data_IF_348510779524
#
_entry.id   IF_348510779524
#
_cell.length_a   1.000
_cell.length_b   1.000
_cell.length_c   1.000
_cell.angle_alpha   90.00
_cell.angle_beta   90.00
_cell.angle_gamma   90.00
#
_symmetry.space_group_name_H-M   'P 1'
#
loop_
_entity.id
_entity.type
_entity.pdbx_description
1 polymer ?
#
# COMPACT_ATOMS: atom_id res chain seq x y z
N UNK A 1 55.62 -22.74 6.07
CA UNK A 1 57.02 -22.31 6.51
C UNK A 1 57.06 -20.67 6.21
N UNK A 2 57.62 -19.73 7.03
CA UNK A 2 58.02 -18.81 7.83
C UNK A 2 57.34 -17.80 7.65
N UNK A 3 56.59 -17.49 8.66
CA UNK A 3 57.14 -16.30 9.52
C UNK A 3 58.26 -15.05 9.29
N UNK A 4 57.68 -13.76 9.44
CA UNK A 4 58.31 -12.82 10.83
C UNK A 4 57.83 -11.89 10.84
N UNK A 5 57.10 -11.18 12.01
CA UNK A 5 56.88 -10.28 12.77
C UNK A 5 57.91 -9.03 12.45
N UNK A 6 57.14 -8.03 13.17
CA UNK A 6 57.34 -7.11 14.05
C UNK A 6 57.58 -5.85 13.91
N UNK A 7 57.49 -4.82 14.49
CA UNK A 7 57.86 -3.78 15.02
C UNK A 7 57.12 -2.49 15.39
N UNK A 8 56.48 -2.71 16.67
CA UNK A 8 56.37 -1.41 17.44
C UNK A 8 56.98 -0.12 17.37
N UNK A 9 56.87 0.88 17.22
CA UNK A 9 57.25 2.20 18.35
C UNK A 9 56.27 3.43 18.74
N UNK A 10 56.38 3.65 19.70
CA UNK A 10 54.75 4.43 20.65
C UNK A 10 55.98 6.12 20.64
N UNK A 11 55.22 6.98 20.67
CA UNK A 11 55.05 8.21 21.83
C UNK A 11 55.14 9.38 20.27
N UNK A 12 54.69 10.61 21.02
CA UNK A 12 54.39 11.13 22.25
C UNK A 12 53.41 12.43 22.19
N UNK A 13 52.87 12.40 23.34
CA UNK A 13 52.09 13.74 23.49
C UNK A 13 52.58 15.30 22.82
N UNK A 14 51.64 16.45 22.66
CA UNK A 14 51.83 17.72 23.25
C UNK A 14 50.14 18.48 23.67
N UNK A 15 49.97 18.78 24.69
CA UNK A 15 48.92 19.41 24.64
C UNK A 15 49.75 20.89 24.41
N UNK A 16 48.53 21.72 24.44
CA UNK A 16 48.58 23.15 24.74
C UNK A 16 46.89 23.86 24.81
N UNK A 17 46.93 23.85 25.74
CA UNK A 17 45.66 24.77 25.88
C UNK A 17 45.85 26.55 25.93
N UNK A 18 44.98 27.13 25.48
CA UNK A 18 45.21 28.35 25.49
C UNK A 18 43.63 29.09 25.61
N UNK A 19 43.15 29.50 27.27
CA UNK A 19 41.89 30.70 27.21
C UNK A 19 42.39 31.78 27.08
N UNK A 20 41.09 32.69 26.41
CA UNK A 20 41.13 34.16 26.86
C UNK A 20 39.68 34.38 25.97
N UNK A 21 38.82 35.14 27.73
CA UNK A 21 38.10 36.34 28.31
C UNK A 21 37.59 36.66 27.02
N UNK A 22 36.23 36.98 27.72
CA UNK A 22 35.34 38.19 27.08
C UNK A 22 35.04 39.34 27.49
N UNK A 23 34.41 39.75 26.67
CA UNK A 23 34.04 41.60 26.97
C UNK A 23 32.89 41.55 26.42
N UNK A 24 32.18 41.91 27.76
CA UNK A 24 30.63 42.73 27.60
C UNK A 24 30.90 44.11 27.43
N UNK A 25 30.04 44.85 26.40
CA UNK A 25 29.99 45.94 26.38
C UNK A 25 27.97 46.30 25.75
N UNK A 26 27.59 46.79 26.73
CA UNK A 26 26.33 47.49 26.84
C UNK A 26 26.13 48.79 25.86
N UNK A 27 25.33 48.87 25.26
CA UNK A 27 24.73 50.06 25.08
C UNK A 27 23.37 50.12 24.95
N UNK A 28 22.32 50.97 25.29
CA UNK A 28 20.86 51.26 24.95
C UNK A 28 20.53 52.31 24.10
N UNK A 29 19.60 51.62 23.36
CA UNK A 29 18.92 52.82 21.84
C UNK A 29 17.62 51.80 21.89
N UNK A 30 16.51 52.57 22.05
CA UNK A 30 15.01 52.13 21.88
C UNK A 30 14.90 52.10 20.32
N UNK A 31 14.81 51.54 19.80
CA UNK A 31 13.68 51.75 18.57
C UNK A 31 13.39 50.65 18.03
N UNK A 32 11.73 50.43 18.08
CA UNK A 32 10.50 49.58 17.29
C UNK A 32 10.79 49.17 16.35
N UNK A 33 11.07 47.96 16.13
CA UNK A 33 10.94 47.27 14.73
C UNK A 33 10.48 45.62 15.41
N UNK A 34 9.37 45.71 14.55
CA UNK A 34 8.51 44.83 14.20
C UNK A 34 9.57 43.29 13.99
N UNK A 35 9.97 42.73 14.89
CA UNK A 35 10.50 40.90 14.37
C UNK A 35 9.54 40.64 14.09
N UNK A 36 8.71 40.56 12.75
CA UNK A 36 8.00 38.83 12.50
C UNK A 36 9.29 37.93 12.46
N UNK A 37 8.72 36.92 13.53
CA UNK A 37 9.40 35.63 13.68
C UNK A 37 8.88 35.14 12.50
N UNK A 38 9.34 35.10 11.34
CA UNK A 38 9.64 34.03 10.64
C UNK A 38 9.44 32.42 10.91
N UNK A 39 8.54 32.44 11.15
CA UNK A 39 8.51 30.81 11.51
C UNK A 39 9.14 30.10 10.88
N UNK A 40 10.24 29.38 11.05
CA UNK A 40 11.25 28.34 10.24
C UNK A 40 10.42 27.21 10.23
N UNK A 41 9.54 27.08 9.17
CA UNK A 41 8.81 26.05 9.00
C UNK A 41 9.69 24.98 7.88
N UNK A 42 9.92 24.17 8.80
CA UNK A 42 10.70 22.45 8.18
C UNK A 42 11.78 22.85 7.43
N UNK A 43 12.98 22.63 7.66
CA UNK A 43 14.02 22.94 6.96
C UNK A 43 14.22 21.28 6.82
N UNK A 44 14.66 20.52 6.26
CA UNK A 44 14.99 19.04 6.08
C UNK A 44 14.34 17.80 5.39
N UNK A 45 13.11 17.94 4.88
CA UNK A 45 12.36 16.73 4.05
C UNK A 45 13.11 16.89 3.04
N UNK A 46 13.19 17.86 2.48
CA UNK A 46 14.06 17.82 0.51
C UNK A 46 15.83 18.71 0.79
N UNK A 47 16.32 17.87 -0.38
CA UNK A 47 16.28 16.61 -1.46
C UNK A 47 15.53 15.91 -0.58
N UNK A 48 14.95 14.88 -1.44
CA UNK A 48 14.73 13.61 -1.30
C UNK A 48 14.76 12.58 -2.58
N UNK A 49 15.73 11.32 -2.24
CA UNK A 49 16.08 10.28 -3.55
C UNK A 49 15.40 9.16 -3.04
N UNK A 50 14.49 8.52 -4.00
CA UNK A 50 13.79 7.24 -3.70
C UNK A 50 14.35 6.19 -5.06
N UNK A 51 14.45 5.10 -4.68
CA UNK A 51 15.36 3.84 -5.43
C UNK A 51 13.84 3.39 -5.71
N UNK A 52 13.67 2.83 -7.09
CA UNK A 52 12.80 1.81 -7.81
C UNK A 52 12.97 1.34 -8.64
N UNK A 53 12.27 0.43 -9.79
CA UNK A 53 12.90 -0.65 -10.46
C UNK A 53 13.07 0.14 -11.85
N UNK A 54 13.41 1.08 -12.16
CA UNK A 54 13.81 1.76 -13.28
C UNK A 54 15.12 2.96 -12.65
N UNK A 55 15.44 2.33 -11.40
CA UNK A 55 16.74 3.80 -11.34
C UNK A 55 16.37 4.25 -10.17
N UNK A 56 16.27 5.65 -9.66
CA UNK A 56 15.84 6.46 -8.48
C UNK A 56 15.76 7.75 -9.09
N UNK A 57 14.88 7.99 -8.47
CA UNK A 57 14.17 9.85 -8.47
C UNK A 57 14.59 10.79 -7.47
N UNK A 58 14.84 12.05 -8.10
CA UNK A 58 15.32 12.86 -6.91
C UNK A 58 14.11 13.87 -7.03
N UNK A 59 13.46 14.26 -5.54
CA UNK A 59 12.45 15.37 -5.47
C UNK A 59 13.04 16.58 -5.01
N UNK A 60 12.98 17.53 -5.77
CA UNK A 60 13.87 18.57 -5.69
C UNK A 60 13.16 19.77 -4.02
N UNK A 61 11.79 19.57 -3.89
CA UNK A 61 10.98 20.59 -3.13
C UNK A 61 9.49 19.39 -2.92
N UNK A 62 8.62 20.03 -2.04
CA UNK A 62 7.59 19.60 -1.63
C UNK A 62 6.77 19.51 -2.75
N UNK A 63 6.05 18.28 -3.33
CA UNK A 63 5.00 18.39 -4.50
C UNK A 63 3.80 18.71 -3.91
N UNK A 64 3.44 19.79 -5.45
CA UNK A 64 2.05 20.58 -4.99
C UNK A 64 1.08 19.63 -5.99
N UNK A 65 1.61 19.15 -7.32
CA UNK A 65 0.64 19.19 -8.07
C UNK A 65 0.93 17.40 -8.68
N UNK A 66 0.88 16.56 -7.61
CA UNK A 66 1.09 15.06 -7.79
C UNK A 66 -0.67 14.01 -9.16
N UNK A 67 0.15 13.58 -9.58
CA UNK A 67 -0.85 12.22 -10.13
C UNK A 67 -0.08 11.02 -10.18
N UNK A 68 -1.44 10.11 -9.33
CA UNK A 68 -1.20 8.86 -9.32
C UNK A 68 -1.45 7.98 -10.65
N UNK A 69 -0.65 6.90 -10.83
CA UNK A 69 -0.63 6.03 -12.13
C UNK A 69 -0.96 4.80 -11.62
N UNK A 70 -0.35 4.08 -10.39
CA UNK A 70 -0.46 2.85 -10.18
C UNK A 70 -2.36 2.43 -9.65
N UNK A 71 -2.26 1.41 -9.16
CA UNK A 71 -3.60 0.80 -9.01
C UNK A 71 -4.29 1.55 -8.07
N UNK A 72 -3.86 2.22 -6.89
CA UNK A 72 -4.53 2.50 -5.79
C UNK A 72 -3.49 3.57 -4.79
N UNK A 73 -2.75 3.89 -5.38
CA UNK A 73 -1.28 4.73 -5.02
C UNK A 73 -1.86 6.42 -4.91
N UNK A 74 -3.07 6.57 -5.01
CA UNK A 74 -4.43 8.18 -4.15
C UNK A 74 -4.35 7.86 -2.86
N UNK A 75 -4.97 6.33 -2.72
CA UNK A 75 -4.89 6.00 -1.29
C UNK A 75 -3.78 6.35 -0.48
N UNK A 76 -2.84 6.09 -0.72
CA UNK A 76 -2.05 6.33 0.45
C UNK A 76 -1.50 7.63 0.38
N UNK A 77 -1.67 8.57 -0.57
CA UNK A 77 -1.68 10.05 -0.53
C UNK A 77 -2.79 10.48 0.29
N UNK A 78 -4.23 9.77 0.22
CA UNK A 78 -5.43 10.57 0.57
C UNK A 78 -5.40 10.09 2.65
N UNK A 79 -4.71 9.02 2.50
CA UNK A 79 -4.43 9.00 4.42
C UNK A 79 -3.35 9.81 4.76
N UNK A 80 -2.63 10.44 4.10
CA UNK A 80 -1.85 11.52 4.11
C UNK A 80 -1.81 13.23 4.25
N UNK A 81 -3.48 13.20 3.88
CA UNK A 81 -4.30 14.31 3.78
C UNK A 81 -3.80 14.91 2.45
N UNK A 82 -3.43 14.59 1.67
CA UNK A 82 -2.80 14.82 0.71
C UNK A 82 -3.72 14.77 -1.24
N UNK A 83 -4.58 15.35 -1.69
CA UNK A 83 -5.50 15.10 -2.60
C UNK A 83 -4.37 15.02 -4.09
N UNK A 84 -4.69 14.30 -5.07
CA UNK A 84 -3.63 14.38 -6.14
C UNK A 84 -4.54 15.03 -7.09
N UNK A 85 -3.92 15.77 -8.40
CA UNK A 85 -4.86 16.27 -9.42
C UNK A 85 -5.31 15.51 -10.19
N UNK A 86 -4.79 14.12 -10.55
CA UNK A 86 -5.39 13.26 -11.30
C UNK A 86 -4.86 11.56 -10.67
N UNK A 87 -5.93 11.04 -11.48
CA UNK A 87 -5.42 9.23 -11.05
C UNK A 87 -6.00 8.28 -11.86
N UNK A 88 -5.49 7.49 -11.29
CA UNK A 88 -6.40 5.92 -12.50
C UNK A 88 -7.42 5.41 -11.87
N UNK A 89 -8.86 5.12 -13.11
CA UNK A 89 -10.08 4.42 -12.07
C UNK A 89 -9.30 3.09 -12.41
N UNK A 90 -9.70 2.53 -10.73
CA UNK A 90 -9.18 1.42 -11.52
C UNK A 90 -10.46 -0.03 -12.43
N UNK A 91 -11.77 0.42 -12.27
CA UNK A 91 -12.63 -0.14 -13.23
C UNK A 91 -13.01 0.57 -14.37
N UNK A 92 -12.60 0.23 -14.79
CA UNK A 92 -13.62 0.76 -16.55
C UNK A 92 -14.70 1.15 -16.18
N UNK A 93 -15.37 2.24 -17.06
CA UNK A 93 -16.51 2.58 -17.17
C UNK A 93 -17.97 3.02 -16.18
N UNK A 94 -16.63 2.78 -15.09
CA UNK A 94 -17.01 3.52 -13.56
C UNK A 94 -16.66 4.59 -13.19
N UNK A 95 -17.03 6.05 -13.96
CA UNK A 95 -16.12 6.80 -13.16
C UNK A 95 -15.88 7.57 -11.91
N UNK A 96 -17.05 6.82 -10.83
CA UNK A 96 -16.75 7.44 -9.49
C UNK A 96 -16.36 6.45 -8.53
N UNK A 97 -15.97 5.18 -8.80
CA UNK A 97 -16.03 3.87 -8.00
C UNK A 97 -15.00 4.10 -6.65
N UNK A 98 -13.56 5.09 -7.28
CA UNK A 98 -12.39 5.03 -6.62
C UNK A 98 -12.94 6.41 -5.21
N UNK A 99 -13.88 7.15 -5.65
CA UNK A 99 -14.39 8.05 -4.85
C UNK A 99 -15.87 8.20 -3.78
N UNK A 100 -16.18 6.70 -4.32
CA UNK A 100 -17.42 6.18 -3.55
C UNK A 100 -17.62 5.72 -2.75
N UNK A 101 -16.33 4.85 -2.12
CA UNK A 101 -15.88 3.71 -1.76
C UNK A 101 -16.20 4.27 -0.22
N UNK A 102 -16.84 3.99 0.99
CA UNK A 102 -16.53 4.50 2.83
C UNK A 102 -15.65 4.94 2.81
N UNK A 103 -14.12 4.52 2.31
CA UNK A 103 -12.88 4.47 3.38
C UNK A 103 -12.44 5.78 2.49
N UNK A 104 -12.76 5.96 1.18
CA UNK A 104 -12.07 7.15 0.63
C UNK A 104 -12.94 8.38 0.26
N UNK A 105 -14.25 8.31 0.84
CA UNK A 105 -15.20 9.32 0.16
C UNK A 105 -15.04 10.70 1.32
N UNK A 106 -14.86 10.48 3.00
CA UNK A 106 -14.50 11.25 4.00
C UNK A 106 -13.02 12.21 3.37
N UNK A 107 -11.91 11.30 3.17
CA UNK A 107 -10.61 12.04 2.42
C UNK A 107 -10.79 12.42 1.21
N UNK A 108 -11.34 12.54 0.16
CA UNK A 108 -11.75 12.97 -1.12
C UNK A 108 -12.51 14.62 -0.75
N UNK A 109 -13.57 14.54 0.43
CA UNK A 109 -14.04 15.88 0.68
C UNK A 109 -14.64 16.27 -0.53
N UNK A 110 -15.70 15.62 -1.45
CA UNK A 110 -15.70 16.91 -2.83
C UNK A 110 -14.85 17.07 -3.51
N UNK A 111 -13.77 16.33 -3.48
CA UNK A 111 -12.73 16.74 -4.06
C UNK A 111 -12.76 15.91 -5.91
N UNK A 112 -12.99 16.37 -6.90
CA UNK A 112 -12.60 15.74 -8.22
C UNK A 112 -11.32 15.68 -8.57
N UNK A 113 -10.34 14.67 -8.86
CA UNK A 113 -9.41 14.41 -9.55
C UNK A 113 -9.69 13.87 -11.09
N UNK A 114 -8.85 14.76 -11.63
CA UNK A 114 -9.29 14.07 -13.51
C UNK A 114 -8.63 12.85 -13.20
N UNK A 115 -9.03 11.76 -13.84
CA UNK A 115 -9.45 10.09 -14.12
C UNK A 115 -8.37 10.70 -15.44
N UNK A 116 -7.14 9.97 -15.64
CA UNK A 116 -6.09 10.46 -16.17
C UNK A 116 -6.05 8.60 -17.58
N UNK A 117 -6.65 7.81 -17.12
CA UNK A 117 -6.85 6.44 -17.35
C UNK A 117 -7.97 5.43 -16.63
N UNK A 118 -7.86 4.27 -16.82
CA UNK A 118 -8.45 2.97 -16.23
C UNK A 118 -7.32 1.91 -16.48
N UNK A 119 -7.24 1.03 -15.36
CA UNK A 119 -6.67 -0.43 -15.61
C UNK A 119 -7.51 -0.66 -16.82
N UNK A 120 -6.94 -1.92 -17.49
CA UNK A 120 -5.20 -2.02 -17.39
C UNK A 120 -4.68 -0.72 -18.07
N UNK A 121 -3.49 -0.59 -17.45
CA UNK A 121 -2.58 0.39 -17.81
C UNK A 121 -2.14 1.25 -19.07
N UNK A 122 -2.62 0.60 -20.43
CA UNK A 122 -2.39 0.94 -21.72
C UNK A 122 -3.42 1.73 -21.62
N UNK A 123 -4.56 1.97 -21.23
CA UNK A 123 -5.35 3.31 -21.16
C UNK A 123 -5.19 4.32 -20.81
N UNK A 124 -4.06 4.87 -20.08
CA UNK A 124 -3.26 5.60 -19.49
C UNK A 124 -3.31 6.36 -20.22
N UNK A 125 -3.50 7.71 -20.37
CA UNK A 125 -3.33 9.01 -21.12
C UNK A 125 -2.37 9.63 -20.63
N UNK A 126 -0.59 9.32 -21.22
CA UNK A 126 0.27 10.72 -21.33
C UNK A 126 -0.15 11.96 -21.61
N UNK A 127 -0.97 12.27 -22.20
CA UNK A 127 -1.13 13.54 -22.75
C UNK A 127 -2.03 14.36 -21.42
N UNK A 128 -3.43 13.64 -20.97
CA UNK A 128 -3.69 14.42 -19.97
C UNK A 128 -2.84 14.22 -18.84
N UNK A 129 -2.17 13.33 -18.63
CA UNK A 129 -1.42 13.85 -17.92
C UNK A 129 -0.72 15.11 -17.66
N UNK A 130 0.49 15.14 -18.92
CA UNK A 130 1.27 16.05 -19.31
C UNK A 130 -0.02 17.81 -19.20
N UNK A 131 -1.45 17.58 -19.45
CA UNK A 131 -1.83 18.43 -19.11
C UNK A 131 -2.07 19.10 -17.77
N UNK A 132 -1.77 18.45 -17.10
CA UNK A 132 -2.18 18.51 -15.46
C UNK A 132 -0.73 19.24 -15.09
N UNK A 133 0.28 19.47 -15.25
CA UNK A 133 1.53 20.06 -15.11
C UNK A 133 1.83 19.03 -14.06
N UNK A 134 2.15 17.95 -13.74
CA UNK A 134 2.01 17.31 -12.16
C UNK A 134 3.58 18.08 -11.98
N UNK A 135 4.34 17.97 -10.82
CA UNK A 135 5.60 18.12 -9.97
C UNK A 135 6.05 16.95 -9.62
N UNK A 136 5.28 15.90 -9.50
CA UNK A 136 5.04 14.12 -8.90
C UNK A 136 4.41 13.67 -9.99
N UNK A 137 4.70 12.15 -10.36
CA UNK A 137 4.53 10.88 -10.83
C UNK A 137 4.39 9.82 -9.90
N UNK A 138 3.68 9.30 -9.33
CA UNK A 138 3.63 8.01 -8.40
C UNK A 138 3.06 6.97 -9.28
N UNK A 139 3.63 5.64 -9.64
CA UNK A 139 3.22 4.64 -9.99
C UNK A 139 3.71 3.28 -8.77
N UNK A 140 3.37 3.66 -7.97
CA UNK A 140 4.18 2.87 -6.59
C UNK A 140 3.36 1.09 -6.85
N UNK A 141 2.17 1.21 -6.67
CA UNK A 141 1.52 -0.72 -6.92
C UNK A 141 1.10 -0.54 -8.75
N UNK A 142 1.30 -0.61 -9.49
CA UNK A 142 1.72 -0.56 -11.32
C UNK A 142 2.51 -2.08 -11.66
N UNK A 143 1.78 -2.30 -12.84
CA UNK A 143 2.78 -2.85 -14.01
C UNK A 143 3.57 -2.29 -15.23
N UNK A 144 3.46 -0.88 -14.97
CA UNK A 144 4.35 -0.45 -15.87
C UNK A 144 5.35 -0.28 -16.10
N UNK A 145 5.53 -0.45 -17.36
CA UNK A 145 7.09 -1.42 -18.14
C UNK A 145 7.77 0.41 -18.43
N UNK A 146 9.16 -0.41 -18.40
CA UNK A 146 10.49 0.81 -18.99
C UNK A 146 9.85 1.89 -19.74
N UNK A 147 8.81 1.81 -20.82
CA UNK A 147 8.79 2.15 -21.59
C UNK A 147 7.86 3.54 -21.49
N UNK A 148 6.44 3.11 -20.93
CA UNK A 148 6.16 3.97 -20.04
C UNK A 148 6.54 4.85 -18.81
N UNK A 149 7.33 4.22 -18.05
CA UNK A 149 8.10 5.20 -17.24
C UNK A 149 8.95 6.11 -17.95
N UNK A 150 9.94 5.79 -19.11
CA UNK A 150 10.83 6.91 -19.99
C UNK A 150 9.37 8.06 -20.23
N UNK A 151 8.21 7.44 -20.35
CA UNK A 151 6.92 8.97 -20.91
C UNK A 151 6.79 9.33 -19.63
N UNK A 152 6.64 8.87 -18.79
CA UNK A 152 6.53 9.90 -17.29
C UNK A 152 7.08 10.82 -17.02
N UNK A 153 8.76 10.08 -16.85
CA UNK A 153 9.98 10.69 -16.64
C UNK A 153 9.74 12.03 -16.92
N UNK A 154 9.40 12.10 -18.38
CA UNK A 154 9.94 12.91 -19.05
C UNK A 154 8.63 14.24 -19.22
N UNK A 155 7.99 13.92 -18.60
CA UNK A 155 6.87 15.01 -17.72
C UNK A 155 7.42 15.65 -16.60
N UNK A 156 7.42 14.91 -15.52
CA UNK A 156 8.32 14.96 -14.04
C UNK A 156 8.63 14.19 -13.32
N UNK A 157 9.41 14.34 -12.33
CA UNK A 157 10.26 13.33 -11.19
C UNK A 157 9.06 12.06 -11.26
N UNK A 158 9.18 10.64 -12.09
CA UNK A 158 8.53 9.59 -11.48
C UNK A 158 8.76 8.59 -10.72
N UNK A 159 8.35 8.21 -9.45
CA UNK A 159 8.80 7.14 -8.53
C UNK A 159 8.06 5.70 -8.88
N UNK A 160 8.47 4.61 -9.52
CA UNK A 160 7.84 3.34 -9.87
C UNK A 160 7.81 2.51 -8.92
N UNK A 161 6.85 1.37 -9.04
CA UNK A 161 7.13 0.35 -7.97
C UNK A 161 8.69 -0.02 -7.33
N UNK A 162 8.50 -0.35 -6.25
CA UNK A 162 9.63 -0.67 -5.39
C UNK A 162 10.59 -2.32 -6.40
N UNK A 163 11.56 -2.10 -6.72
CA UNK A 163 12.43 -2.92 -7.55
C UNK A 163 12.69 -4.58 -7.03
N UNK A 164 12.09 -5.03 -5.34
CA UNK A 164 12.38 -5.70 -4.47
C UNK A 164 10.69 -6.76 -5.18
N UNK A 165 9.82 -6.33 -5.78
CA UNK A 165 8.50 -6.93 -5.69
C UNK A 165 8.20 -6.80 -6.98
N UNK A 166 7.08 -8.11 -7.65
CA UNK A 166 7.22 -8.45 -8.95
C UNK A 166 5.73 -7.22 -8.89
N UNK A 167 5.20 -7.18 -9.95
CA UNK A 167 3.69 -6.15 -10.41
C UNK A 167 2.42 -6.28 -9.62
N UNK A 168 2.47 -5.46 -9.15
CA UNK A 168 1.06 -5.56 -7.89
C UNK A 168 1.29 -6.11 -7.26
N UNK A 169 2.48 -6.43 -6.44
CA UNK A 169 3.02 -7.60 -5.19
C UNK A 169 3.56 -6.76 -4.19
N UNK A 170 3.96 -5.34 -4.40
CA UNK A 170 4.40 -4.06 -3.51
C UNK A 170 3.51 -4.27 -2.19
N UNK A 171 4.12 -4.09 -0.94
CA UNK A 171 3.36 -4.45 0.84
C UNK A 171 2.72 -3.31 0.51
N UNK A 172 1.33 -2.87 0.82
CA UNK A 172 1.15 -1.77 1.35
C UNK A 172 1.62 -0.35 2.47
N UNK A 173 2.78 -1.33 3.41
CA UNK A 173 3.42 -0.47 4.03
C UNK A 173 4.06 0.34 3.15
N UNK A 174 5.31 -0.45 2.46
CA UNK A 174 6.29 -0.31 1.18
C UNK A 174 5.62 1.24 0.49
N UNK A 175 4.33 0.94 0.16
CA UNK A 175 3.59 1.77 -0.90
C UNK A 175 3.26 3.09 0.08
N UNK A 176 2.68 2.73 1.10
CA UNK A 176 2.77 3.78 2.09
C UNK A 176 3.67 4.99 2.58
N UNK A 177 4.73 4.12 2.57
CA UNK A 177 6.03 4.80 3.17
C UNK A 177 6.55 5.61 1.86
N UNK A 178 6.38 5.14 0.95
CA UNK A 178 7.30 5.55 -0.37
C UNK A 178 6.56 6.78 -0.43
N UNK A 179 5.02 6.51 -0.45
CA UNK A 179 4.54 7.97 -0.75
C UNK A 179 4.51 9.01 0.14
N UNK A 180 4.48 8.36 1.37
CA UNK A 180 4.99 9.95 2.54
C UNK A 180 6.61 10.69 2.08
N UNK A 181 7.45 9.82 1.85
CA UNK A 181 8.71 10.24 1.76
C UNK A 181 8.49 11.00 0.76
N UNK A 182 8.11 10.47 -0.68
CA UNK A 182 8.00 11.22 -1.70
C UNK A 182 7.54 12.82 -1.42
N UNK A 183 6.57 12.91 -0.57
CA UNK A 183 6.00 13.45 -0.22
C UNK A 183 6.37 14.93 1.32
N UNK A 184 7.53 14.25 2.13
CA UNK A 184 7.93 14.98 2.94
C UNK A 184 7.54 14.71 4.26
N UNK A 185 6.64 13.46 4.21
CA UNK A 185 5.61 13.26 5.43
C UNK A 185 6.10 12.12 5.77
N UNK A 186 7.41 11.56 5.83
CA UNK A 186 7.57 9.97 6.45
C UNK A 186 7.27 9.56 8.06
N UNK A 187 7.62 10.58 8.78
CA UNK A 187 7.20 10.38 10.05
C UNK A 187 5.54 10.32 10.53
N UNK A 188 4.81 10.75 9.19
CA UNK A 188 3.18 10.28 9.23
C UNK A 188 2.86 9.27 8.57
N UNK A 189 3.84 8.87 7.37
CA UNK A 189 3.70 7.31 6.40
C UNK A 189 4.14 6.35 8.21
N UNK A 190 4.87 6.23 8.51
CA UNK A 190 5.50 5.45 9.26
C UNK A 190 4.55 5.10 10.73
N UNK A 191 3.91 6.72 10.98
CA UNK A 191 2.70 6.21 12.13
C UNK A 191 1.45 5.92 11.23
N UNK A 192 0.95 5.81 10.27
CA UNK A 192 0.57 5.35 9.90
C UNK A 192 0.13 3.55 9.34
N UNK A 193 1.64 2.98 9.12
CA UNK A 193 1.70 1.94 9.27
C UNK A 193 1.75 0.98 10.39
N UNK A 194 2.35 1.80 11.81
CA UNK A 194 1.78 1.58 13.05
C UNK A 194 0.92 1.31 13.53
N UNK A 195 0.02 2.23 13.05
CA UNK A 195 -1.56 2.21 13.74
C UNK A 195 -2.08 0.88 13.14
N UNK A 196 -2.05 1.37 11.81
CA UNK A 196 -2.60 -0.31 11.10
C UNK A 196 -2.06 -1.15 11.86
N UNK A 197 -0.72 -1.91 11.58
CA UNK A 197 -0.46 -3.14 12.52
C UNK A 197 -0.62 -3.11 13.23
N UNK A 198 -0.68 -2.10 13.96
CA UNK A 198 -1.07 -2.30 15.59
C UNK A 198 -2.73 -2.54 16.27
N UNK A 199 -3.68 -2.48 15.06
CA UNK A 199 -5.18 -2.48 14.89
C UNK A 199 -4.86 -4.25 14.48
N UNK A 200 -3.94 -4.86 13.52
CA UNK A 200 -3.90 -6.35 13.62
C UNK A 200 -3.70 -7.28 14.57
N UNK A 201 -2.60 -6.55 15.23
CA UNK A 201 -1.79 -7.29 16.49
C UNK A 201 -3.11 -7.63 17.34
N UNK A 202 -3.97 -6.23 17.71
CA UNK A 202 -4.97 -6.25 18.26
C UNK A 202 -6.03 -7.22 18.23
N UNK A 203 -6.62 -7.68 17.06
CA UNK A 203 -7.32 -8.26 16.54
C UNK A 203 -6.70 -9.45 16.76
N UNK A 204 -5.61 -10.05 16.45
CA UNK A 204 -4.99 -11.24 16.77
C UNK A 204 -4.69 -11.75 18.45
N UNK A 205 -4.59 -10.68 19.21
CA UNK A 205 -4.61 -10.98 20.42
C UNK A 205 -5.88 -11.14 21.00
N UNK A 206 -6.99 -10.89 20.40
CA UNK A 206 -8.60 -10.47 20.73
C UNK A 206 -8.88 -12.24 20.28
N UNK A 207 -8.10 -12.68 19.73
CA UNK A 207 -8.85 -13.95 18.59
C UNK A 207 -7.75 -14.81 18.67
N UNK A 208 -7.11 -15.30 19.91
CA UNK A 208 -5.74 -16.46 19.06
C UNK A 208 -6.41 -17.75 18.52
N UNK A 209 -7.72 -17.62 18.58
CA UNK A 209 -7.88 -19.11 18.28
C UNK A 209 -7.93 -19.48 16.22
N UNK A 210 -7.75 -17.61 15.64
CA UNK A 210 -7.38 -17.79 14.24
C UNK A 210 -5.95 -18.97 14.53
N UNK A 211 -4.75 -18.62 15.20
CA UNK A 211 -3.68 -19.16 14.87
C UNK A 211 -3.70 -20.54 14.77
N UNK A 212 -5.08 -21.84 14.93
CA UNK A 212 -5.25 -23.10 14.52
C UNK A 212 -5.64 -23.07 13.74
N UNK A 213 -6.28 -22.07 12.86
CA UNK A 213 -7.54 -22.02 12.01
C UNK A 213 -6.56 -21.97 10.48
N UNK A 214 -6.77 -22.79 9.36
CA UNK A 214 -6.40 -22.30 8.12
C UNK A 214 -7.25 -21.24 7.33
N UNK A 215 -7.52 -20.30 6.40
CA UNK A 215 -8.16 -19.28 5.69
C UNK A 215 -7.87 -19.00 4.43
N UNK A 216 -8.66 -18.86 3.61
CA UNK A 216 -8.39 -18.76 2.08
C UNK A 216 -9.38 -17.53 1.56
N UNK A 217 -8.62 -16.74 0.60
CA UNK A 217 -9.33 -15.72 -0.25
C UNK A 217 -9.61 -16.19 -1.29
N UNK A 218 -10.85 -16.24 -1.86
CA UNK A 218 -10.63 -16.42 -3.59
C UNK A 218 -11.57 -15.13 -4.11
N UNK A 219 -11.52 -15.37 -5.35
CA UNK A 219 -12.36 -14.57 -5.75
C UNK A 219 -13.41 -16.03 -7.03
N UNK A 220 -14.45 -15.60 -7.80
CA UNK A 220 -15.03 -16.54 -8.15
C UNK A 220 -16.05 -15.62 -9.35
N UNK A 221 -16.20 -16.94 -10.45
CA UNK A 221 -17.00 -16.08 -11.50
C UNK A 221 -18.59 -17.04 -11.94
N UNK A 222 -19.14 -16.35 -12.45
CA UNK A 222 -20.34 -17.00 -12.80
C UNK A 222 -20.45 -18.20 -13.29
N UNK A 223 -19.46 -18.42 -14.38
CA UNK A 223 -18.96 -20.14 -14.72
C UNK A 223 -18.18 -20.47 -13.04
N UNK A 224 -18.20 -21.56 -13.04
CA UNK A 224 -17.75 -21.92 -12.18
C UNK A 224 -16.24 -22.08 -11.85
N UNK A 225 -15.72 -21.23 -12.20
CA UNK A 225 -14.12 -21.13 -12.09
C UNK A 225 -13.71 -20.20 -10.77
N UNK A 226 -12.82 -20.68 -9.77
CA UNK A 226 -12.37 -19.91 -8.61
C UNK A 226 -10.66 -19.32 -8.44
N UNK A 227 -10.85 -18.47 -8.33
CA UNK A 227 -9.38 -18.58 -8.18
C UNK A 227 -8.81 -18.17 -6.80
N UNK A 228 -8.30 -18.73 -6.28
CA UNK A 228 -7.47 -18.69 -5.29
C UNK A 228 -6.33 -17.92 -4.77
N UNK A 229 -5.60 -16.79 -3.80
CA UNK A 229 -5.21 -15.89 -3.97
C UNK A 229 -4.04 -16.61 -2.83
N UNK A 230 -2.58 -16.22 -3.11
CA UNK A 230 -1.28 -16.71 -2.17
C UNK A 230 -1.71 -16.24 -1.05
N UNK A 231 -0.62 -16.75 0.11
CA UNK A 231 -0.63 -16.24 1.59
C UNK A 231 0.48 -14.99 0.99
N UNK A 232 1.10 -14.63 -0.21
CA UNK A 232 1.89 -13.61 -0.42
C UNK A 232 1.22 -12.55 -1.11
N UNK A 233 0.22 -12.92 -1.90
CA UNK A 233 -0.70 -11.65 -2.16
C UNK A 233 -1.04 -10.81 -1.33
N UNK A 234 -1.33 -9.43 -1.37
CA UNK A 234 -2.18 -8.58 -0.82
C UNK A 234 -3.40 -9.27 0.71
N UNK A 235 -4.36 -9.56 -0.08
CA UNK A 235 -5.46 -10.15 0.10
C UNK A 235 -5.15 -11.46 1.58
N UNK A 236 -3.92 -12.39 1.04
CA UNK A 236 -3.56 -13.30 1.97
C UNK A 236 -2.90 -13.20 3.16
N UNK A 237 -2.08 -11.79 2.75
CA UNK A 237 -1.21 -11.08 3.61
C UNK A 237 -2.47 -10.70 4.69
N UNK A 238 -3.49 -10.43 4.49
CA UNK A 238 -4.54 -9.55 5.55
C UNK A 238 -5.02 -10.88 6.65
N UNK A 239 -5.38 -12.32 5.92
CA UNK A 239 -5.51 -12.99 6.67
C UNK A 239 -3.91 -13.42 7.87
N UNK A 240 -3.18 -13.45 7.22
CA UNK A 240 -1.97 -13.96 8.24
C UNK A 240 -1.69 -12.68 9.25
N UNK A 241 -1.80 -11.75 9.06
CA UNK A 241 -1.93 -10.70 9.69
C UNK A 241 -3.00 -10.85 11.01
N UNK A 242 -4.19 -11.29 10.30
CA UNK A 242 -5.81 -11.78 11.40
C UNK A 242 -4.76 -12.85 12.42
N UNK A 243 -3.95 -13.84 11.73
CA UNK A 243 -3.40 -14.77 12.75
C UNK A 243 -3.60 -16.12 12.10
N UNK A 244 -4.58 -16.37 10.89
CA UNK A 244 -4.82 -17.40 10.44
C UNK A 244 -3.62 -18.30 9.88
N UNK A 245 -3.12 -19.13 9.24
CA UNK A 245 -2.32 -20.30 8.83
C UNK A 245 -2.24 -20.13 7.24
N UNK A 246 -1.68 -19.84 6.55
CA UNK A 246 -1.84 -20.34 5.00
C UNK A 246 -2.54 -21.53 5.07
N UNK A 247 -2.66 -21.71 3.69
CA UNK A 247 -3.07 -23.39 3.15
C UNK A 247 -1.60 -23.36 2.07
N UNK A 248 -0.06 -24.31 2.54
CA UNK A 248 0.28 -24.14 1.63
C UNK A 248 0.45 -25.48 0.69
N UNK A 249 -0.70 -26.02 0.46
CA UNK A 249 -1.07 -26.83 -0.75
C UNK A 249 -1.63 -26.10 -1.95
N UNK A 250 -2.31 -24.69 -1.38
CA UNK A 250 -2.98 -23.46 -2.08
C UNK A 250 -1.75 -22.88 -2.56
N UNK A 251 -0.69 -22.48 -1.85
CA UNK A 251 0.07 -21.81 -2.13
C UNK A 251 1.05 -22.33 -2.92
N UNK A 252 1.59 -23.66 -3.28
CA UNK A 252 2.31 -24.95 -3.61
C UNK A 252 1.88 -24.43 -5.24
N UNK A 253 0.87 -24.04 -5.40
CA UNK A 253 0.00 -23.88 -7.36
C UNK A 253 0.57 -22.72 -7.85
N UNK A 254 0.85 -21.80 -6.95
CA UNK A 254 1.05 -20.43 -7.69
C UNK A 254 1.84 -20.34 -8.46
N UNK A 255 2.99 -21.25 -9.03
CA UNK A 255 4.21 -21.39 -9.20
C UNK A 255 5.02 -19.74 -9.90
N UNK A 256 5.05 -19.04 -8.89
CA UNK A 256 5.21 -17.56 -9.11
C UNK A 256 4.03 -16.36 -9.60
N UNK A 257 2.91 -17.02 -9.66
CA UNK A 257 2.17 -15.87 -9.75
C UNK A 257 1.19 -15.95 -8.23
N UNK A 258 0.57 -14.64 -8.52
CA UNK A 258 -0.37 -13.85 -7.10
C UNK A 258 -1.67 -14.62 -7.05
N UNK A 259 -2.20 -15.26 -8.24
CA UNK A 259 -3.33 -16.34 -7.71
C UNK A 259 -3.13 -17.86 -8.43
N UNK A 260 -4.07 -19.14 -8.33
CA UNK A 260 -4.23 -20.20 -8.74
C UNK A 260 -5.60 -20.01 -9.29
N UNK A 261 -6.00 -20.98 -10.44
CA UNK A 261 -7.71 -21.24 -10.73
C UNK A 261 -7.18 -22.61 -10.24
N UNK A 262 -8.47 -22.79 -9.76
CA UNK A 262 -9.20 -23.89 -8.75
C UNK A 262 -10.24 -24.50 -9.81
N UNK A 263 -9.90 -25.79 -10.62
CA UNK A 263 -10.53 -26.43 -11.29
C UNK A 263 -11.92 -26.79 -10.48
N UNK A 264 -13.18 -27.20 -10.92
CA UNK A 264 -14.44 -27.69 -10.44
C UNK A 264 -13.84 -29.18 -9.91
N UNK A 265 -13.02 -30.36 -10.41
CA UNK A 265 -12.52 -31.04 -9.76
C UNK A 265 -11.62 -30.97 -8.64
N UNK A 266 -11.43 -29.64 -8.55
CA UNK A 266 -10.10 -29.88 -6.97
C UNK A 266 -10.65 -28.70 -6.17
N UNK A 267 -12.51 -28.58 -5.73
CA UNK A 267 -12.40 -27.88 -4.97
C UNK A 267 -12.33 -28.27 -3.40
N UNK A 268 -11.47 -29.81 -3.54
CA UNK A 268 -11.08 -30.00 -2.20
C UNK A 268 -10.39 -28.91 -1.85
N UNK A 269 -9.43 -28.29 -2.08
CA UNK A 269 -8.32 -27.50 -1.95
C UNK A 269 -8.84 -25.97 -1.21
N UNK A 270 -10.37 -25.85 -1.55
CA UNK A 270 -11.32 -24.62 -0.82
C UNK A 270 -11.84 -24.87 0.19
N UNK A 271 -11.71 -26.53 1.05
CA UNK A 271 -11.90 -27.34 1.82
C UNK A 271 -11.28 -26.69 3.14
N UNK A 272 -10.86 -25.31 3.52
CA UNK A 272 -10.36 -24.72 4.66
C UNK A 272 -11.14 -24.38 6.28
N UNK A 273 -10.69 -24.09 7.06
CA UNK A 273 -11.36 -23.75 8.50
C UNK A 273 -12.37 -22.37 8.17
N UNK A 274 -11.75 -21.49 7.26
CA UNK A 274 -12.73 -19.99 6.71
C UNK A 274 -12.05 -19.76 5.42
N UNK A 275 -13.41 -19.81 5.13
CA UNK A 275 -13.58 -19.61 3.21
C UNK A 275 -13.80 -17.83 3.06
N UNK A 276 -13.53 -16.67 2.50
CA UNK A 276 -13.31 -15.97 2.20
C UNK A 276 -13.79 -15.84 0.89
N UNK A 277 -14.99 -15.47 0.45
CA UNK A 277 -15.32 -15.22 -1.18
C UNK A 277 -15.65 -14.24 -1.70
N UNK A 278 -14.89 -13.35 -2.54
CA UNK A 278 -15.06 -12.27 -3.21
C UNK A 278 -16.05 -12.34 -4.35
N UNK A 279 -17.26 -12.26 -4.73
CA UNK A 279 -18.23 -12.19 -5.39
C UNK A 279 -19.23 -11.68 -5.32
N UNK A 280 -19.88 -11.11 -6.51
CA UNK A 280 -21.41 -10.07 -6.53
C UNK A 280 -22.30 -11.23 -6.08
N UNK A 281 -23.71 -10.61 -6.04
CA UNK A 281 -24.60 -11.59 -5.42
C UNK A 281 -24.96 -12.79 -6.51
N UNK A 282 -24.82 -12.23 -7.48
CA UNK A 282 -25.43 -12.96 -8.83
C UNK A 282 -24.05 -14.28 -9.03
N UNK A 283 -22.83 -13.98 -8.68
CA UNK A 283 -22.51 -14.69 -8.70
C UNK A 283 -21.87 -15.86 -7.27
N UNK A 284 -22.39 -14.60 -6.18
CA UNK A 284 -22.74 -15.83 -5.12
C UNK A 284 -23.62 -16.73 -5.05
N UNK A 285 -25.19 -16.15 -5.19
CA UNK A 285 -26.02 -17.51 -6.31
C UNK A 285 -25.67 -18.32 -6.98
N UNK A 286 -24.48 -18.37 -7.62
CA UNK A 286 -24.03 -19.32 -8.69
C UNK A 286 -23.31 -20.25 -7.87
N UNK A 287 -22.55 -19.66 -7.17
CA UNK A 287 -21.48 -20.62 -6.04
C UNK A 287 -22.72 -21.27 -5.29
N UNK A 288 -23.20 -20.88 -4.61
CA UNK A 288 -24.23 -21.44 -3.59
C UNK A 288 -24.36 -22.73 -4.17
N UNK A 289 -25.68 -22.30 -5.62
CA UNK A 289 -26.09 -23.34 -6.05
C UNK A 289 -25.47 -24.96 -6.41
N UNK A 290 -23.80 -25.20 -6.55
CA UNK A 290 -22.69 -25.89 -7.33
C UNK A 290 -22.83 -26.79 -5.88
N UNK A 291 -23.38 -28.10 -6.69
CA UNK A 291 -23.25 -29.37 -4.93
C UNK A 291 -22.10 -29.76 -5.09
N UNK A 292 -21.25 -29.59 -5.89
CA UNK A 292 -19.35 -29.26 -5.22
C UNK A 292 -19.12 -28.79 -4.19
N UNK A 293 -19.61 -27.50 -4.03
CA UNK A 293 -19.10 -26.74 -3.22
C UNK A 293 -20.00 -26.68 -1.72
N UNK A 294 -21.35 -27.23 -2.36
CA UNK A 294 -22.23 -27.42 -1.09
C UNK A 294 -21.53 -28.65 -0.27
N UNK A 295 -20.99 -29.52 -0.82
CA UNK A 295 -20.43 -30.66 -0.58
C UNK A 295 -19.32 -30.58 0.74
N UNK A 296 -18.10 -28.91 0.82
CA UNK A 296 -17.64 -29.30 1.00
C UNK A 296 -17.70 -28.91 2.73
N UNK A 297 -16.73 -29.19 3.49
CA UNK A 297 -16.97 -29.24 5.45
C UNK A 297 -17.02 -27.51 5.52
N UNK A 298 -16.27 -26.99 5.40
CA UNK A 298 -16.11 -25.24 5.55
C UNK A 298 -17.47 -24.91 4.87
N UNK A 299 -18.29 -24.96 3.81
CA UNK A 299 -19.77 -24.41 4.08
C UNK A 299 -20.61 -25.02 4.62
N UNK A 300 -21.06 -26.73 4.76
CA UNK A 300 -21.86 -27.18 5.58
C UNK A 300 -21.88 -27.13 7.14
N UNK A 301 -20.42 -26.39 7.52
CA UNK A 301 -20.22 -25.75 8.85
C UNK A 301 -20.61 -24.16 9.21
N UNK A 302 -20.84 -23.59 8.16
CA UNK A 302 -21.04 -22.00 7.83
C UNK A 302 -19.93 -21.54 8.28
N UNK A 303 -18.86 -21.60 7.80
CA UNK A 303 -17.54 -21.04 7.71
C UNK A 303 -16.98 -19.97 6.24
N UNK A 304 -18.45 -19.87 5.85
CA UNK A 304 -17.83 -19.20 4.16
C UNK A 304 -18.06 -17.69 4.64
N UNK A 305 -17.46 -17.02 4.07
CA UNK A 305 -18.06 -15.26 3.95
C UNK A 305 -18.12 -15.08 2.86
N UNK A 306 -19.21 -14.32 2.16
CA UNK A 306 -19.37 -13.90 0.76
C UNK A 306 -19.31 -12.37 1.16
N UNK A 307 -18.05 -11.58 0.26
CA UNK A 307 -18.10 -9.88 0.58
C UNK A 307 -18.29 -9.25 -0.94
N UNK A 308 -19.31 -8.67 -1.20
CA UNK A 308 -18.91 -7.54 -2.57
C UNK A 308 -18.15 -7.04 -2.49
N UNK A 309 -17.68 -6.87 -3.94
CA UNK A 309 -16.89 -5.65 -4.61
C UNK A 309 -17.42 -4.47 -5.42
N UNK A 310 -18.31 -4.89 -6.08
CA UNK A 310 -19.14 -3.82 -7.00
C UNK A 310 -20.49 -3.02 -5.81
N UNK A 311 -20.90 -3.66 -4.90
CA UNK A 311 -21.71 -2.87 -3.98
C UNK A 311 -21.53 -2.77 -2.61
N UNK A 312 -22.20 -1.82 -2.17
CA UNK A 312 -22.30 -2.22 -0.36
C UNK A 312 -22.40 -3.04 0.24
N UNK A 313 -21.41 -3.34 0.85
CA UNK A 313 -20.43 -2.32 1.88
C UNK A 313 -19.44 -2.63 0.98
N UNK A 314 -18.54 -2.72 0.25
CA UNK A 314 -18.01 -3.25 -0.90
C UNK A 314 -16.47 -3.77 -0.06
N UNK A 315 -16.42 -4.88 0.73
CA UNK A 315 -15.34 -5.46 1.76
C UNK A 315 -14.83 -5.79 0.59
N UNK A 316 -15.18 -6.77 -0.58
CA UNK A 316 -14.37 -7.18 -1.44
C UNK A 316 -13.48 -6.24 -2.08
N UNK A 317 -13.79 -5.17 -2.28
CA UNK A 317 -13.23 -4.20 -3.04
C UNK A 317 -12.28 -3.53 -2.10
N UNK A 318 -12.49 -3.24 -0.72
CA UNK A 318 -11.35 -2.66 0.38
C UNK A 318 -10.34 -3.84 0.54
N UNK A 319 -10.65 -5.46 0.42
CA UNK A 319 -9.37 -6.27 0.40
C UNK A 319 -8.73 -6.31 -0.79
N UNK A 320 -9.61 -6.00 -1.95
CA UNK A 320 -8.61 -5.38 -2.96
C UNK A 320 -7.25 -4.35 -3.09
N UNK A 321 -8.23 -3.39 -2.74
CA UNK A 321 -7.47 -1.95 -2.32
C UNK A 321 -6.32 -1.90 -1.60
N UNK A 322 -5.98 -2.88 0.00
CA UNK A 322 -5.18 -3.60 0.41
C UNK A 322 -4.61 -2.43 0.85
N UNK A 323 -4.79 -0.94 0.86
CA UNK A 323 -4.09 -0.01 1.13
C UNK A 323 -4.13 0.60 2.83
N UNK A 324 -3.85 1.46 3.39
CA UNK A 324 -4.08 2.75 4.21
C UNK A 324 -4.93 2.82 5.01
N UNK A 325 -5.78 3.11 3.62
CA UNK A 325 -7.26 3.46 3.96
C UNK A 325 -8.13 2.64 3.90
N UNK A 326 -8.09 1.28 3.06
CA UNK A 326 -9.16 0.20 2.62
C UNK A 326 -9.02 -0.98 4.04
N UNK A 327 -7.43 -1.11 4.47
CA UNK A 327 -7.22 -2.32 5.28
C UNK A 327 -8.19 -1.88 6.47
N UNK A 328 -7.97 -0.94 7.72
CA UNK A 328 -8.57 -0.91 8.48
C UNK A 328 -10.43 -1.17 8.54
N UNK A 329 -10.87 -0.82 7.42
CA UNK A 329 -12.32 -0.46 7.06
C UNK A 329 -12.49 -2.43 6.78
N UNK A 330 -11.70 -3.23 5.93
CA UNK A 330 -11.66 -4.35 5.39
C UNK A 330 -11.65 -5.27 6.87
N UNK A 331 -10.32 -5.52 7.99
CA UNK A 331 -10.53 -5.72 8.93
C UNK A 331 -11.71 -5.83 9.91
N UNK A 332 -11.86 -4.42 10.24
CA UNK A 332 -13.48 -4.29 11.11
C UNK A 332 -14.72 -4.94 10.45
N UNK A 333 -14.87 -5.00 8.67
CA UNK A 333 -15.98 -5.66 8.47
C UNK A 333 -15.58 -7.27 8.73
N UNK A 334 -14.48 -7.91 8.49
CA UNK A 334 -14.25 -9.48 8.45
C UNK A 334 -14.57 -9.97 9.77
N UNK A 335 -13.72 -9.12 10.66
CA UNK A 335 -13.64 -9.87 12.33
C UNK A 335 -15.25 -9.85 12.30
N UNK A 336 -16.29 -8.77 12.01
CA UNK A 336 -17.73 -9.16 12.45
C UNK A 336 -17.94 -10.11 11.87
N UNK A 337 -17.62 -10.84 10.69
CA UNK A 337 -18.38 -11.84 9.93
C UNK A 337 -17.09 -13.31 10.74
N UNK A 338 -16.24 -13.21 10.86
CA UNK A 338 -15.26 -14.58 11.20
C UNK A 338 -15.50 -14.78 12.99
N UNK A 339 -16.21 -13.88 13.31
CA UNK A 339 -16.04 -14.24 15.01
C UNK A 339 -18.22 -14.40 15.23
N UNK A 340 -18.82 -14.81 14.52
CA UNK A 340 -20.21 -15.44 14.71
C UNK A 340 -20.23 -16.55 14.33
#
# INVERSE_FOLDING_TARGET
MKSFVGGRRLASLAIVAMTSIALVACSSGDDDADSASASSAGGGAFPVTIDHAYGSTTIESAPERIVTVGYNDEQALLALGIKPVGMVNQYPGEPDVNRSWPWVTGPWGGTEPTVVGSNPEDTISVEKIAELKPDLILGLYSSIDQSFYDKLSAIAPTVAKNADYDDYATPWQITTETAAKAVGKEDEGKKIVADIEQKFTDAKTAHPEFADETALIITADATPEYYAFSSEDTRGRILASLGFKPDEEVDALMNGEFNAEISSERLDLLDVDRLVVIANPDVEAAVRAQPGFQALDVVKNNRVIFVADDQAPFVGAALTASSALSLPYATDALLEQLTK
#
